data_IF_080484058468
#
_entry.id   IF_080484058468
#
_cell.length_a   1.000
_cell.length_b   1.000
_cell.length_c   1.000
_cell.angle_alpha   90.00
_cell.angle_beta   90.00
_cell.angle_gamma   90.00
#
_symmetry.space_group_name_H-M   'P 1'
#
loop_
_entity.id
_entity.type
_entity.pdbx_description
1 polymer ?
#
# COMPACT_ATOMS: atom_id res chain seq x y z
N UNK A 1 -14.07 -28.47 4.12
CA UNK A 1 -15.00 -28.47 2.96
C UNK A 1 -16.42 -27.62 2.91
N UNK A 2 -16.56 -26.24 2.68
CA UNK A 2 -17.28 -25.25 2.48
C UNK A 2 -18.21 -25.68 1.38
N UNK A 3 -19.82 -25.94 1.58
CA UNK A 3 -20.50 -26.60 0.54
C UNK A 3 -20.58 -24.38 -0.39
N UNK A 4 -20.21 -24.33 -1.11
CA UNK A 4 -20.59 -22.72 -1.75
C UNK A 4 -21.69 -22.99 -3.06
N UNK A 5 -23.06 -22.49 -2.77
CA UNK A 5 -23.77 -22.14 -3.70
C UNK A 5 -23.56 -21.26 -4.54
N UNK A 6 -23.41 -21.59 -5.90
CA UNK A 6 -23.06 -20.94 -7.06
C UNK A 6 -24.54 -20.50 -7.87
N UNK A 7 -24.83 -19.14 -8.29
CA UNK A 7 -25.31 -19.02 -9.11
C UNK A 7 -24.89 -18.50 -10.46
N UNK A 8 -25.76 -18.44 -11.66
CA UNK A 8 -25.19 -18.32 -12.81
C UNK A 8 -26.21 -17.02 -12.97
N UNK A 9 -25.51 -15.28 -13.41
CA UNK A 9 -26.59 -14.44 -13.93
C UNK A 9 -26.05 -14.19 -15.67
N UNK A 10 -26.79 -15.01 -16.23
CA UNK A 10 -26.38 -15.24 -17.82
C UNK A 10 -27.61 -15.00 -18.24
N UNK A 11 -27.96 -14.04 -19.56
CA UNK A 11 -29.04 -13.90 -20.63
C UNK A 11 -29.93 -13.29 -19.70
N UNK A 12 -29.72 -12.53 -18.87
CA UNK A 12 -30.28 -11.24 -18.46
C UNK A 12 -30.04 -10.06 -19.11
N UNK A 13 -31.11 -8.80 -19.11
CA UNK A 13 -30.81 -7.34 -19.57
C UNK A 13 -30.41 -7.27 -18.86
N UNK A 14 -29.22 -5.98 -18.78
CA UNK A 14 -28.62 -5.26 -18.32
C UNK A 14 -29.27 -4.53 -17.01
N UNK A 15 -29.85 -3.85 -17.18
CA UNK A 15 -30.82 -3.18 -15.80
C UNK A 15 -31.29 -4.38 -14.83
N UNK A 16 -32.05 -5.46 -15.27
CA UNK A 16 -31.74 -6.79 -14.65
C UNK A 16 -30.74 -7.11 -14.14
N UNK A 17 -29.60 -7.31 -14.48
CA UNK A 17 -28.20 -7.65 -13.93
C UNK A 17 -27.81 -7.07 -12.93
N UNK A 18 -27.80 -5.21 -13.34
CA UNK A 18 -27.43 -4.64 -11.77
C UNK A 18 -28.56 -4.59 -10.77
N UNK A 19 -29.66 -5.06 -11.16
CA UNK A 19 -30.67 -4.84 -9.87
C UNK A 19 -30.29 -6.35 -8.93
N UNK A 20 -30.05 -7.54 -9.89
CA UNK A 20 -29.56 -8.59 -9.00
C UNK A 20 -28.53 -8.33 -8.63
N UNK A 21 -27.24 -8.09 -8.84
CA UNK A 21 -26.37 -7.16 -8.28
C UNK A 21 -26.25 -6.66 -6.91
N UNK A 22 -27.06 -5.83 -6.72
CA UNK A 22 -27.58 -5.03 -5.50
C UNK A 22 -28.26 -6.48 -4.35
N UNK A 23 -28.67 -6.92 -5.05
CA UNK A 23 -29.90 -8.28 -3.86
C UNK A 23 -28.80 -9.09 -3.63
N UNK A 24 -27.34 -9.19 -3.94
CA UNK A 24 -26.74 -10.74 -3.56
C UNK A 24 -26.46 -10.15 -2.45
N UNK A 25 -26.66 -11.30 -1.25
CA UNK A 25 -26.42 -11.47 0.65
C UNK A 25 -24.85 -10.88 0.45
N UNK A 26 -24.87 -10.29 1.75
CA UNK A 26 -23.24 -9.81 2.55
C UNK A 26 -22.35 -10.57 2.30
N UNK A 27 -22.30 -12.41 2.59
CA UNK A 27 -21.52 -13.09 2.28
C UNK A 27 -21.10 -13.68 1.11
N UNK A 28 -21.48 -13.31 0.24
CA UNK A 28 -20.91 -13.64 -1.20
C UNK A 28 -20.13 -12.70 -1.80
N UNK A 29 -19.57 -13.13 -2.90
CA UNK A 29 -18.58 -12.74 -4.07
C UNK A 29 -18.80 -13.21 -5.42
N UNK A 30 -18.74 -11.65 -6.19
CA UNK A 30 -19.06 -11.84 -7.84
C UNK A 30 -17.95 -11.92 -8.39
N UNK A 31 -17.56 -13.22 -8.81
CA UNK A 31 -16.92 -13.42 -10.33
C UNK A 31 -17.30 -13.10 -11.68
N UNK A 32 -16.84 -11.98 -11.92
CA UNK A 32 -17.38 -11.14 -13.07
C UNK A 32 -16.35 -11.50 -14.47
N UNK A 33 -17.19 -12.74 -15.47
CA UNK A 33 -16.10 -13.00 -16.35
C UNK A 33 -16.44 -12.26 -17.34
N UNK A 34 -17.54 -12.10 -18.10
CA UNK A 34 -17.86 -11.10 -18.88
C UNK A 34 -19.68 -10.81 -19.15
N UNK A 35 -19.91 -9.29 -19.75
CA UNK A 35 -20.53 -9.04 -19.78
C UNK A 35 -20.99 -8.49 -20.92
N UNK A 36 -21.82 -9.03 -22.00
CA UNK A 36 -21.96 -8.65 -23.15
C UNK A 36 -23.39 -7.36 -23.23
N UNK A 37 -23.20 -6.54 -24.23
CA UNK A 37 -24.44 -5.78 -23.92
C UNK A 37 -25.74 -6.23 -24.89
N UNK A 38 -26.86 -5.65 -24.26
CA UNK A 38 -28.08 -6.59 -24.44
C UNK A 38 -28.18 -5.90 -26.05
N UNK A 39 -28.71 -6.73 -26.98
CA UNK A 39 -29.50 -6.24 -28.46
C UNK A 39 -30.18 -5.49 -28.06
N UNK A 40 -30.71 -4.53 -27.49
CA UNK A 40 -31.55 -3.82 -27.81
C UNK A 40 -31.37 -2.37 -28.16
N UNK A 41 -29.92 -2.48 -28.88
CA UNK A 41 -29.92 -1.02 -29.80
C UNK A 41 -29.27 0.11 -28.83
N UNK A 42 -29.36 -0.09 -27.65
CA UNK A 42 -28.20 0.41 -27.02
C UNK A 42 -26.91 0.45 -26.31
N UNK A 43 -26.24 1.10 -27.67
CA UNK A 43 -24.48 0.85 -27.82
C UNK A 43 -23.92 1.76 -26.09
N UNK A 44 -23.74 0.69 -25.03
CA UNK A 44 -23.20 1.00 -23.99
C UNK A 44 -21.67 0.63 -24.26
N UNK A 45 -20.77 1.36 -23.84
CA UNK A 45 -19.39 1.54 -23.53
C UNK A 45 -19.30 -0.29 -22.74
N UNK A 46 -18.44 -1.28 -23.48
CA UNK A 46 -18.08 -2.26 -22.19
C UNK A 46 -17.50 -1.71 -21.05
N UNK A 47 -16.40 -0.46 -21.01
CA UNK A 47 -15.85 0.04 -20.01
C UNK A 47 -17.14 0.95 -18.86
N UNK A 48 -18.27 1.22 -19.59
CA UNK A 48 -19.31 1.97 -18.89
C UNK A 48 -20.32 1.16 -18.13
N UNK A 49 -20.38 -0.58 -18.39
CA UNK A 49 -20.94 -1.95 -18.54
C UNK A 49 -20.15 -2.02 -17.10
N UNK A 50 -18.64 -2.30 -16.93
CA UNK A 50 -18.32 -2.74 -16.14
C UNK A 50 -18.42 -2.04 -14.56
N UNK A 51 -17.80 -0.47 -14.91
CA UNK A 51 -17.87 0.63 -14.10
C UNK A 51 -18.91 0.88 -13.15
N UNK A 52 -20.29 0.66 -14.04
CA UNK A 52 -21.91 0.68 -13.53
C UNK A 52 -21.85 -1.05 -12.85
N UNK A 53 -21.70 -1.89 -13.32
CA UNK A 53 -21.59 -2.92 -12.47
C UNK A 53 -20.62 -3.14 -11.04
N UNK A 54 -19.68 -3.05 -10.81
CA UNK A 54 -18.76 -2.62 -9.85
C UNK A 54 -19.10 -1.50 -9.15
N UNK A 55 -19.52 -0.90 -9.32
CA UNK A 55 -19.83 0.55 -8.50
C UNK A 55 -21.43 -0.25 -8.00
N UNK A 56 -22.78 -0.35 -8.44
CA UNK A 56 -23.39 -1.04 -7.26
C UNK A 56 -23.12 -2.34 -6.87
N UNK A 57 -22.25 -2.94 -6.70
CA UNK A 57 -21.76 -4.33 -6.01
C UNK A 57 -21.48 -3.67 -4.63
N UNK A 58 -22.04 -4.57 -3.80
CA UNK A 58 -22.10 -4.31 -2.36
C UNK A 58 -21.27 -5.55 -1.76
N UNK A 59 -20.60 -6.71 -2.21
CA UNK A 59 -19.94 -6.95 -2.26
C UNK A 59 -18.51 -7.33 -2.99
N UNK A 60 -17.28 -8.23 -2.44
CA UNK A 60 -15.91 -8.01 -3.04
C UNK A 60 -16.24 -9.00 -4.60
N UNK A 61 -15.55 -8.14 -5.74
CA UNK A 61 -15.47 -8.33 -7.08
C UNK A 61 -14.81 -9.26 -7.22
N UNK A 62 -14.61 -10.49 -8.39
CA UNK A 62 -13.00 -10.79 -8.82
C UNK A 62 -13.10 -11.02 -10.10
N UNK A 63 -12.32 -11.55 -11.01
CA UNK A 63 -12.46 -11.48 -12.32
C UNK A 63 -11.36 -12.00 -12.86
N UNK A 64 -10.87 -12.74 -13.60
CA UNK A 64 -9.53 -13.34 -14.28
C UNK A 64 -9.38 -12.40 -15.33
N UNK A 65 -9.81 -11.66 -15.79
CA UNK A 65 -9.38 -10.97 -17.02
C UNK A 65 -9.09 -9.24 -16.61
N UNK A 66 -7.29 -9.15 -16.83
CA UNK A 66 -6.73 -8.08 -16.65
C UNK A 66 -7.31 -6.67 -17.19
N UNK A 67 -8.12 -6.86 -18.43
CA UNK A 67 -8.66 -5.70 -18.80
C UNK A 67 -10.32 -5.51 -18.42
N UNK A 68 -10.75 -6.53 -17.26
CA UNK A 68 -11.52 -5.90 -16.26
C UNK A 68 -11.12 -4.98 -15.15
N UNK A 69 -10.05 -5.37 -14.66
CA UNK A 69 -9.01 -5.13 -13.49
C UNK A 69 -9.06 -3.51 -13.17
N UNK A 70 -9.60 -3.04 -12.54
CA UNK A 70 -9.97 -1.43 -12.38
C UNK A 70 -10.45 -1.21 -10.83
N UNK A 71 -10.58 0.25 -11.07
CA UNK A 71 -11.28 0.56 -9.54
C UNK A 71 -12.43 -0.50 -9.03
N UNK A 72 -12.67 -0.40 -7.45
CA UNK A 72 -13.50 -1.39 -6.71
C UNK A 72 -13.50 -2.88 -7.26
N UNK A 73 -12.50 -3.84 -8.78
CA UNK A 73 -12.28 -5.25 -8.01
C UNK A 73 -11.02 -5.72 -7.34
N UNK A 74 -11.55 -6.51 -6.82
CA UNK A 74 -10.38 -7.26 -5.80
C UNK A 74 -9.31 -7.48 -6.03
N UNK A 75 -9.33 -8.33 -7.37
CA UNK A 75 -8.23 -8.82 -7.98
C UNK A 75 -8.75 -10.21 -8.59
N UNK A 76 -7.66 -11.11 -8.89
CA UNK A 76 -7.80 -12.44 -9.60
C UNK A 76 -6.26 -12.91 -10.43
N UNK A 77 -6.85 -13.76 -10.97
CA UNK A 77 -5.32 -14.55 -11.59
C UNK A 77 -5.88 -14.04 -12.79
N UNK A 78 -4.40 -13.30 -13.37
CA UNK A 78 -4.83 -12.87 -14.63
C UNK A 78 -3.74 -13.29 -15.62
N UNK A 79 -3.95 -13.75 -16.81
CA UNK A 79 -2.54 -13.92 -17.80
C UNK A 79 -2.63 -12.72 -17.95
N UNK A 80 -0.77 -12.34 -18.20
CA UNK A 80 -0.69 -11.31 -19.27
C UNK A 80 -0.97 -11.40 -20.62
N UNK A 81 -1.77 -10.65 -21.01
CA UNK A 81 -2.16 -10.74 -22.32
C UNK A 81 -1.21 -10.42 -23.57
N UNK A 82 -0.03 -9.66 -23.11
CA UNK A 82 1.34 -9.52 -23.97
C UNK A 82 1.91 -10.54 -24.27
N UNK A 83 2.25 -11.09 -23.14
CA UNK A 83 3.03 -12.46 -22.80
C UNK A 83 2.29 -13.57 -23.72
N UNK A 84 0.89 -13.63 -23.21
CA UNK A 84 -0.11 -14.60 -24.26
C UNK A 84 -0.03 -14.46 -25.84
N UNK A 85 0.01 -13.21 -26.11
CA UNK A 85 0.63 -12.40 -27.77
C UNK A 85 1.50 -13.45 -27.98
N UNK A 86 2.80 -13.04 -27.45
CA UNK A 86 4.00 -13.33 -27.76
C UNK A 86 4.32 -14.68 -27.65
N UNK A 87 3.77 -15.70 -26.82
CA UNK A 87 4.00 -17.00 -27.27
C UNK A 87 2.78 -17.81 -27.93
N UNK A 88 1.61 -17.21 -28.27
CA UNK A 88 1.12 -17.55 -29.17
C UNK A 88 1.27 -17.23 -30.60
N UNK A 89 2.32 -16.41 -31.37
CA UNK A 89 3.11 -15.95 -32.11
C UNK A 89 4.13 -16.77 -32.07
N UNK A 90 5.17 -17.22 -31.46
CA UNK A 90 6.09 -18.27 -31.05
C UNK A 90 5.66 -19.80 -31.59
N UNK A 91 4.49 -20.07 -30.62
CA UNK A 91 3.98 -21.06 -31.14
C UNK A 91 3.53 -21.10 -32.85
N UNK A 92 3.04 -20.31 -32.88
CA UNK A 92 2.35 -20.27 -34.75
C UNK A 92 3.68 -20.77 -35.62
N UNK A 93 4.80 -19.75 -35.27
CA UNK A 93 6.16 -19.65 -36.13
C UNK A 93 6.42 -21.46 -35.87
N UNK A 94 6.66 -21.62 -34.40
CA UNK A 94 7.20 -23.48 -34.93
C UNK A 94 6.15 -24.18 -35.50
N UNK A 95 5.31 -24.38 -35.48
CA UNK A 95 3.93 -25.01 -35.85
C UNK A 95 4.58 -25.17 -37.57
N UNK A 96 4.42 -23.55 -37.90
CA UNK A 96 5.10 -23.91 -39.42
C UNK A 96 5.89 -24.33 -39.77
N UNK A 97 7.30 -24.35 -38.86
CA UNK A 97 8.59 -25.20 -39.31
C UNK A 97 8.64 -26.78 -38.97
N UNK A 98 7.45 -27.40 -37.81
CA UNK A 98 7.47 -28.27 -37.63
C UNK A 98 6.11 -28.62 -36.99
N UNK A 99 5.05 -29.07 -37.60
CA UNK A 99 3.67 -29.47 -37.55
C UNK A 99 3.54 -30.31 -36.21
N UNK A 100 4.88 -30.88 -35.76
CA UNK A 100 4.99 -32.03 -34.77
C UNK A 100 5.65 -31.49 -33.64
N UNK A 101 6.07 -30.10 -33.50
CA UNK A 101 6.32 -29.61 -32.40
C UNK A 101 5.51 -29.50 -31.43
N UNK A 102 5.19 -29.72 -30.23
CA UNK A 102 4.68 -30.17 -29.24
C UNK A 102 5.13 -28.83 -28.46
N UNK A 103 4.91 -27.49 -28.40
CA UNK A 103 6.02 -26.76 -27.52
C UNK A 103 4.73 -26.03 -26.27
N UNK A 104 4.04 -27.38 -26.10
CA UNK A 104 3.10 -26.75 -24.74
C UNK A 104 2.98 -25.30 -23.95
N UNK A 105 2.85 -24.54 -24.97
CA UNK A 105 2.55 -23.23 -24.69
C UNK A 105 1.95 -23.02 -23.22
N UNK A 106 2.34 -22.60 -22.27
CA UNK A 106 1.61 -22.14 -21.03
C UNK A 106 1.92 -20.64 -20.75
N UNK A 107 0.88 -20.20 -20.89
CA UNK A 107 0.82 -18.74 -20.42
C UNK A 107 0.89 -18.81 -19.30
N UNK A 108 1.93 -17.96 -18.60
CA UNK A 108 2.24 -17.55 -17.15
C UNK A 108 0.94 -16.67 -16.52
N UNK A 109 0.47 -17.19 -15.71
CA UNK A 109 -0.88 -16.26 -14.85
C UNK A 109 0.31 -15.53 -13.89
N UNK A 110 -0.70 -14.22 -13.16
CA UNK A 110 0.36 -14.13 -11.66
C UNK A 110 -1.12 -13.43 -10.93
N UNK A 111 -0.96 -13.90 -9.63
CA UNK A 111 -2.49 -12.91 -8.92
C UNK A 111 -2.02 -11.94 -8.16
N UNK A 112 -2.69 -10.69 -8.43
CA UNK A 112 -2.50 -9.51 -8.78
C UNK A 112 -4.22 -9.27 -7.59
N UNK A 113 -3.92 -8.49 -6.75
CA UNK A 113 -5.01 -7.85 -5.71
C UNK A 113 -4.63 -6.44 -5.44
N UNK A 114 -6.08 -5.33 -5.08
CA UNK A 114 -5.96 -4.23 -5.07
C UNK A 114 -5.93 -4.16 -3.77
N UNK A 115 -5.06 -3.80 -2.48
CA UNK A 115 -4.99 -3.63 -1.48
C UNK A 115 -5.69 -3.16 -0.52
N UNK A 116 -6.73 -1.49 -1.43
CA UNK A 116 -7.67 -0.99 -1.11
C UNK A 116 -8.99 -1.42 -0.49
N UNK A 117 -9.05 -2.96 -1.79
CA UNK A 117 -10.16 -3.63 -1.63
C UNK A 117 -10.12 -4.84 -1.15
N UNK A 118 -9.02 -4.94 -0.52
CA UNK A 118 -8.39 -5.94 0.32
C UNK A 118 -8.86 -5.55 1.54
N UNK A 119 -8.69 -4.42 2.32
CA UNK A 119 -9.03 -3.72 3.68
C UNK A 119 -10.72 -3.54 3.15
N UNK A 120 -11.24 -2.70 2.35
CA UNK A 120 -12.53 -2.47 2.53
C UNK A 120 -13.29 -3.64 2.60
N UNK A 121 -13.15 -5.15 1.98
CA UNK A 121 -13.03 -6.28 2.56
C UNK A 121 -13.12 -7.25 3.12
N UNK A 122 -12.54 -6.58 4.44
CA UNK A 122 -11.52 -7.18 5.58
C UNK A 122 -11.00 -8.43 4.98
N UNK A 123 -10.23 -8.65 3.79
CA UNK A 123 -9.14 -9.69 3.25
C UNK A 123 -7.92 -9.56 3.96
N UNK A 124 -7.71 -10.46 4.43
CA UNK A 124 -5.71 -10.74 4.84
C UNK A 124 -5.19 -11.07 3.79
N UNK A 125 -3.78 -10.37 3.49
CA UNK A 125 -2.90 -10.68 3.07
C UNK A 125 -2.27 -11.55 2.95
N UNK A 126 -2.21 -12.51 4.43
CA UNK A 126 -1.86 -13.33 4.73
C UNK A 126 -2.59 -14.50 3.90
N UNK A 127 -4.29 -14.29 3.28
CA UNK A 127 -4.76 -15.68 2.73
C UNK A 127 -4.65 -15.57 1.12
N UNK A 128 -3.91 -14.53 0.84
CA UNK A 128 -4.04 -14.42 -0.54
C UNK A 128 -2.45 -15.27 -1.42
N UNK A 129 -2.79 -16.71 -2.09
CA UNK A 129 -1.80 -16.92 -2.81
C UNK A 129 -0.05 -16.30 -2.65
N UNK A 130 0.69 -17.89 -2.48
CA UNK A 130 1.95 -17.41 -2.77
C UNK A 130 2.38 -16.51 -3.99
N UNK A 131 3.55 -15.60 -4.03
CA UNK A 131 3.55 -14.37 -4.94
C UNK A 131 2.66 -13.22 -5.52
N UNK A 132 1.88 -13.61 -4.60
CA UNK A 132 0.79 -12.28 -5.23
C UNK A 132 1.43 -10.69 -5.26
N UNK A 133 0.78 -10.24 -6.69
CA UNK A 133 1.20 -9.07 -6.43
C UNK A 133 0.52 -8.16 -6.15
N UNK A 134 0.91 -6.97 -5.24
CA UNK A 134 -0.71 -6.35 -4.78
C UNK A 134 -0.04 -4.67 -5.44
N UNK A 135 -1.06 -4.74 -5.82
CA UNK A 135 -1.28 -2.94 -6.25
C UNK A 135 -2.37 -1.94 -5.33
N UNK A 136 -1.86 -0.54 -5.67
CA UNK A 136 -2.11 0.49 -4.88
C UNK A 136 -2.10 -0.06 -3.32
N UNK A 137 -0.63 -0.71 -2.63
CA UNK A 137 0.17 -0.88 -1.37
C UNK A 137 -0.23 1.09 -1.22
N UNK A 138 -0.73 1.14 -0.15
CA UNK A 138 -0.52 2.62 0.10
C UNK A 138 0.95 2.47 1.59
N UNK A 139 1.84 2.64 1.00
CA UNK A 139 3.02 2.88 2.05
C UNK A 139 2.74 3.81 3.08
N UNK A 140 2.14 3.23 4.49
CA UNK A 140 2.11 4.04 5.52
C UNK A 140 3.10 5.19 5.67
N UNK A 141 2.42 6.42 6.09
CA UNK A 141 3.31 7.55 5.61
C UNK A 141 3.94 7.13 7.23
N UNK A 142 3.59 6.80 8.01
CA UNK A 142 4.80 6.52 9.15
C UNK A 142 6.03 5.65 8.71
N UNK A 143 6.10 4.29 7.58
CA UNK A 143 7.06 3.67 7.28
C UNK A 143 7.76 4.80 6.58
N UNK A 144 7.22 5.52 5.42
CA UNK A 144 8.13 6.38 4.99
C UNK A 144 8.66 7.54 5.37
N UNK A 145 7.92 8.03 6.63
CA UNK A 145 8.50 9.03 7.47
C UNK A 145 9.21 8.72 8.97
N UNK A 146 9.44 7.01 9.00
CA UNK A 146 9.65 6.80 10.12
C UNK A 146 11.39 6.92 10.51
N UNK A 147 12.00 6.87 9.22
CA UNK A 147 13.80 7.17 9.46
C UNK A 147 13.55 8.89 9.72
N UNK A 148 12.57 9.79 8.83
CA UNK A 148 12.94 11.23 8.93
C UNK A 148 12.34 12.00 10.83
N UNK A 149 11.97 11.13 11.57
CA UNK A 149 10.50 11.10 12.66
C UNK A 149 12.29 10.57 13.66
N UNK A 150 13.00 9.57 13.17
CA UNK A 150 14.32 9.46 13.95
C UNK A 150 15.05 10.46 13.82
N UNK A 151 15.62 11.13 12.77
CA UNK A 151 16.41 12.08 12.93
C UNK A 151 16.01 13.36 13.61
N UNK A 152 15.09 13.39 13.70
CA UNK A 152 14.32 14.69 14.14
C UNK A 152 14.42 14.61 15.68
N UNK A 153 13.85 13.29 15.90
CA UNK A 153 14.10 13.21 17.59
C UNK A 153 15.24 13.08 17.96
N UNK A 154 16.47 12.66 17.29
CA UNK A 154 18.06 12.95 17.66
C UNK A 154 18.28 14.01 18.10
N UNK A 155 18.17 14.92 17.04
CA UNK A 155 18.45 16.21 16.87
C UNK A 155 17.95 16.81 18.03
N UNK A 156 16.32 16.90 18.40
CA UNK A 156 15.58 17.45 19.36
C UNK A 156 16.60 16.92 21.17
N UNK A 157 16.93 15.82 21.08
CA UNK A 157 17.59 14.97 21.84
C UNK A 157 18.92 15.52 22.40
N UNK A 158 19.78 16.07 21.53
CA UNK A 158 20.96 16.36 21.11
C UNK A 158 20.67 17.95 21.86
N UNK A 159 19.55 18.94 21.10
CA UNK A 159 19.36 20.32 21.60
C UNK A 159 19.14 20.16 23.29
N UNK A 160 18.21 19.21 23.54
CA UNK A 160 18.08 18.95 24.99
C UNK A 160 19.73 18.69 25.52
N UNK A 161 19.68 18.08 25.46
CA UNK A 161 21.11 17.58 26.39
C UNK A 161 22.59 19.11 26.26
N UNK A 162 22.83 19.66 25.28
CA UNK A 162 23.14 20.69 24.92
C UNK A 162 22.88 21.64 25.89
N UNK A 163 21.45 22.15 25.80
CA UNK A 163 20.69 22.79 26.63
C UNK A 163 20.97 23.16 28.21
N UNK A 164 21.18 21.28 29.16
CA UNK A 164 21.43 21.36 30.40
C UNK A 164 22.45 21.66 30.48
N UNK A 165 23.57 20.76 29.83
CA UNK A 165 25.17 20.60 29.72
C UNK A 165 25.41 22.25 30.20
N UNK A 166 24.92 22.73 29.20
CA UNK A 166 25.23 24.66 29.67
C UNK A 166 25.01 25.20 30.47
N UNK A 167 23.76 25.29 31.04
CA UNK A 167 23.03 25.15 32.34
C UNK A 167 23.60 24.86 33.11
N UNK A 168 24.48 23.62 33.58
CA UNK A 168 25.38 23.06 34.32
C UNK A 168 26.53 23.59 34.13
N UNK A 169 27.30 24.59 33.41
CA UNK A 169 28.11 24.52 33.00
C UNK A 169 28.29 26.22 33.76
N UNK A 170 27.22 27.20 33.50
CA UNK A 170 26.75 28.47 33.55
C UNK A 170 26.86 28.25 35.45
N UNK A 171 26.07 27.19 36.07
CA UNK A 171 25.95 27.23 37.07
C UNK A 171 27.74 26.85 38.14
N UNK A 172 28.25 26.46 37.53
CA UNK A 172 29.51 25.47 38.11
C UNK A 172 30.31 27.02 38.49
N UNK A 173 30.36 27.53 36.97
CA UNK A 173 31.05 29.05 36.76
C UNK A 173 30.59 30.03 38.04
N UNK A 174 28.97 30.30 38.16
CA UNK A 174 28.57 31.00 38.93
C UNK A 174 29.28 30.58 40.49
N UNK A 175 29.51 29.26 40.57
CA UNK A 175 29.56 28.90 42.25
C UNK A 175 30.90 29.15 42.06
N UNK A 176 32.17 28.80 40.77
CA UNK A 176 33.40 29.60 41.17
C UNK A 176 33.75 31.09 41.58
N UNK A 177 32.55 31.90 40.88
CA UNK A 177 33.05 33.28 41.02
C UNK A 177 33.09 33.99 42.55
N UNK A 178 31.54 33.05 43.26
CA UNK A 178 31.12 33.58 44.61
C UNK A 178 32.22 33.00 45.23
N UNK A 179 32.70 31.69 45.05
CA UNK A 179 33.90 31.23 45.79
C UNK A 179 34.79 32.45 46.00
N UNK A 180 35.60 32.20 44.91
CA UNK A 180 36.62 33.37 44.51
C UNK A 180 36.36 34.77 45.39
N UNK A 181 35.34 35.73 45.11
CA UNK A 181 34.81 36.51 45.87
C UNK A 181 34.52 36.32 47.46
N UNK A 182 34.63 35.16 47.78
CA UNK A 182 34.15 34.90 49.18
C UNK A 182 36.00 35.11 49.94
N UNK A 183 36.73 34.83 49.23
CA UNK A 183 38.11 34.49 49.50
C UNK A 183 38.74 35.62 49.41
N UNK A 184 38.32 36.37 48.49
CA UNK A 184 39.19 37.88 48.16
C UNK A 184 38.30 38.73 49.51
N UNK A 185 37.17 38.59 49.75
CA UNK A 185 36.74 39.10 50.90
C UNK A 185 36.98 38.94 52.16
N UNK A 186 37.32 37.41 52.57
CA UNK A 186 37.99 37.18 53.64
C UNK A 186 39.41 37.63 54.33
N UNK A 187 40.22 37.97 52.71
CA UNK A 187 41.64 38.41 53.33
C UNK A 187 41.75 39.80 54.40
N UNK A 188 41.63 39.68 55.28
CA UNK A 188 42.07 41.30 56.26
C UNK A 188 42.80 42.10 55.49
N UNK A 189 42.72 43.35 55.74
CA UNK A 189 43.53 44.23 54.98
C UNK A 189 44.98 44.27 55.93
N UNK A 190 45.59 43.38 55.25
CA UNK A 190 46.65 43.42 55.93
C UNK A 190 48.09 43.18 54.75
N UNK A 191 48.29 44.06 53.89
CA UNK A 191 49.35 44.26 53.21
C UNK A 191 49.88 45.65 53.65
N UNK A 192 50.12 45.85 55.09
CA UNK A 192 50.86 47.26 55.34
C UNK A 192 52.61 47.00 54.41
N UNK A 193 52.18 48.11 53.34
CA UNK A 193 53.28 48.40 52.31
C UNK A 193 54.45 49.11 53.74
N UNK A 194 55.19 48.54 54.33
CA UNK A 194 56.08 49.88 54.64
C UNK A 194 57.06 49.96 53.94
N UNK A 195 57.27 51.48 53.92
CA UNK A 195 58.01 52.04 52.95
C UNK A 195 59.19 52.12 53.58
N UNK A 196 60.48 51.34 53.73
CA UNK A 196 61.54 52.20 54.13
C UNK A 196 62.45 52.97 53.71
N UNK A 197 62.80 53.75 54.26
CA UNK A 197 63.71 55.35 53.75
C UNK A 197 65.64 54.30 53.34
#
# INVERSE_FOLDING_TARGET
>A
NGNFEITYLTGVAFDDLLSAVVEIPERSSILLLSVQPDDNGTVIQLNDIYTQLIGVADVPVFTPFDFIYREGVVGGNFANSEVSGRQAAELAVSLLLDPNSDNGARVPTSFRFDQRQLQRWGISNRLLPPESIIDNQQISSLEQYSRQILVVLIIFAGLLFFVVFFKRQAKSLETQKTLFESVINSIPDAILITDVD
#
